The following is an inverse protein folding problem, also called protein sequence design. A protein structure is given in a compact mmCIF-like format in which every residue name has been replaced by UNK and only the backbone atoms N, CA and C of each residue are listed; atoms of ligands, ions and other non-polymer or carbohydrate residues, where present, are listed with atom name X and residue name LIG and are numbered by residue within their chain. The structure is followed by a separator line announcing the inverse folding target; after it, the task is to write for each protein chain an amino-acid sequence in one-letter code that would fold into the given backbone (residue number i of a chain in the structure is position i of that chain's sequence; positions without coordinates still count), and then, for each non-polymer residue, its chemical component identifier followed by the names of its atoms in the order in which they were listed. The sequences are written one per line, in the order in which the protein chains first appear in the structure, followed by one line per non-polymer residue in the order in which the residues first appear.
data_IF_783823869195
#
_entry.id   IF_783823869195
#
_cell.length_a   1.000
_cell.length_b   1.000
_cell.length_c   1.000
_cell.angle_alpha   90.00
_cell.angle_beta   90.00
_cell.angle_gamma   90.00
#
_symmetry.space_group_name_H-M   'P 1'
#
loop_
_entity.id
_entity.type
_entity.pdbx_description
1 polymer ?
#
# COMPACT_ATOMS: atom_id res chain seq x y z
N UNK A 1 15.71 -3.49 6.32
CA UNK A 1 14.14 -3.36 6.52
C UNK A 1 13.16 -4.49 5.56
N UNK A 2 11.71 -5.06 6.36
CA UNK A 2 11.49 -6.09 5.72
C UNK A 2 10.02 -5.73 6.53
N UNK A 3 8.93 -6.58 5.75
CA UNK A 3 7.71 -6.34 6.11
C UNK A 3 7.69 -7.42 7.30
N UNK A 4 7.35 -6.77 8.49
CA UNK A 4 7.64 -7.43 9.73
C UNK A 4 5.80 -8.08 10.16
N UNK A 5 4.76 -7.51 10.22
CA UNK A 5 3.82 -7.68 10.47
C UNK A 5 2.70 -7.22 10.06
N UNK A 6 1.44 -8.13 9.63
CA UNK A 6 0.26 -7.13 8.85
C UNK A 6 -0.72 -6.86 9.99
N UNK A 7 -1.83 -6.57 10.41
CA UNK A 7 -2.77 -6.63 11.16
C UNK A 7 -3.90 -6.08 10.33
N UNK A 8 -5.23 -6.85 10.18
CA UNK A 8 -6.24 -6.67 9.15
C UNK A 8 -7.56 -6.84 10.40
N UNK A 9 -8.64 -5.74 10.39
CA UNK A 9 -9.72 -5.72 10.93
C UNK A 9 -11.11 -5.14 9.95
N UNK A 10 -12.15 -6.08 9.94
CA UNK A 10 -12.81 -5.44 8.68
C UNK A 10 -12.95 -5.25 7.07
N UNK A 11 -11.36 -5.87 7.01
CA UNK A 11 -11.45 -5.75 5.37
C UNK A 11 -11.26 -6.94 4.77
N UNK A 12 -12.41 -6.72 3.64
CA UNK A 12 -12.64 -7.49 2.72
C UNK A 12 -13.26 -8.84 3.38
N UNK A 13 -12.50 -10.05 3.12
CA UNK A 13 -12.86 -11.47 3.95
C UNK A 13 -12.26 -11.64 5.65
N UNK A 14 -11.83 -10.44 5.91
CA UNK A 14 -11.11 -10.73 7.41
C UNK A 14 -12.20 -9.74 8.58
N UNK A 15 -13.45 -10.22 8.91
CA UNK A 15 -14.06 -9.60 9.68
C UNK A 15 -13.73 -9.42 10.96
N UNK A 16 -12.75 -10.13 11.64
CA UNK A 16 -12.27 -10.10 12.68
C UNK A 16 -10.69 -9.72 12.74
N UNK A 17 -10.23 -8.82 14.10
CA UNK A 17 -8.56 -9.00 13.51
C UNK A 17 -7.86 -9.94 13.29
N UNK A 18 -7.11 -9.72 12.56
CA UNK A 18 -6.40 -10.91 11.98
C UNK A 18 -4.82 -10.52 12.06
N UNK A 19 -3.80 -11.01 12.87
CA UNK A 19 -2.33 -10.64 13.01
C UNK A 19 -1.45 -12.21 12.17
N UNK A 20 -1.08 -11.15 10.79
CA UNK A 20 0.41 -12.33 10.36
C UNK A 20 1.68 -11.63 10.43
N UNK A 21 2.79 -12.52 11.39
CA UNK A 21 3.81 -12.17 11.44
C UNK A 21 4.50 -12.82 10.34
N UNK A 22 5.33 -11.92 9.97
CA UNK A 22 6.65 -12.72 8.97
C UNK A 22 7.92 -12.21 9.62
N UNK A 23 8.76 -13.57 9.64
CA UNK A 23 9.85 -13.34 9.97
C UNK A 23 11.23 -12.68 8.28
N UNK A 24 12.41 -12.41 8.31
CA UNK A 24 13.11 -12.29 7.37
C UNK A 24 13.33 -13.29 6.09
N UNK A 25 13.65 -12.87 5.13
CA UNK A 25 13.44 -14.11 3.99
C UNK A 25 12.17 -13.98 3.09
N UNK A 26 12.04 -15.33 2.91
CA UNK A 26 10.44 -15.62 1.64
C UNK A 26 9.68 -16.40 2.84
N UNK A 27 8.16 -15.63 2.68
CA UNK A 27 7.34 -16.56 3.31
C UNK A 27 6.15 -16.60 2.44
N UNK A 28 5.80 -17.53 2.64
CA UNK A 28 4.55 -18.42 1.72
C UNK A 28 3.23 -18.47 2.33
N UNK A 29 2.19 -17.72 2.00
CA UNK A 29 0.95 -18.38 2.20
C UNK A 29 -0.09 -18.88 1.38
N UNK A 30 -0.29 -19.94 1.91
CA UNK A 30 -0.73 -20.80 1.19
C UNK A 30 -2.02 -21.40 1.56
N UNK A 31 -3.39 -21.74 0.95
CA UNK A 31 -5.01 -22.07 1.44
C UNK A 31 -5.86 -22.61 -0.01
N UNK A 32 -6.84 -23.08 0.28
CA UNK A 32 -7.56 -23.06 -0.98
C UNK A 32 -7.97 -21.45 -1.12
N UNK A 33 -8.87 -21.69 -2.44
CA UNK A 33 -9.50 -21.10 -3.25
C UNK A 33 -10.53 -19.86 -2.16
N UNK A 34 -10.57 -19.02 -2.94
CA UNK A 34 -11.53 -18.31 -1.88
C UNK A 34 -10.91 -17.88 0.08
N UNK A 35 -10.18 -18.56 0.06
CA UNK A 35 -9.60 -18.21 1.76
C UNK A 35 -9.04 -16.99 2.06
N UNK A 36 -9.04 -15.85 1.19
CA UNK A 36 -8.58 -14.09 1.33
C UNK A 36 -7.20 -14.13 0.87
N UNK A 37 -6.70 -15.14 0.33
CA UNK A 37 -5.10 -14.97 -0.01
C UNK A 37 -4.81 -13.30 -1.03
N UNK A 38 -5.32 -13.65 -1.46
CA UNK A 38 -5.46 -12.19 -2.69
C UNK A 38 -4.94 -11.24 -1.83
N UNK A 39 -6.22 -11.29 -0.92
CA UNK A 39 -7.01 -10.00 -0.19
C UNK A 39 -6.19 -9.34 0.85
N UNK A 40 -4.68 -10.31 1.31
CA UNK A 40 -3.38 -9.65 2.03
C UNK A 40 -2.72 -8.69 1.15
N UNK A 41 -2.38 -9.46 -0.28
CA UNK A 41 -2.13 -8.67 -1.34
C UNK A 41 -2.74 -7.04 -1.14
N UNK A 42 -4.02 -7.15 -1.63
CA UNK A 42 -4.93 -5.89 -1.97
C UNK A 42 -4.30 -5.26 -0.16
N UNK A 43 -4.78 -5.90 0.88
CA UNK A 43 -4.56 -4.69 2.09
C UNK A 43 -3.16 -4.41 2.05
N UNK A 44 -2.00 -5.38 1.63
CA UNK A 44 -0.62 -4.41 1.67
C UNK A 44 -0.72 -3.05 0.22
N UNK A 45 -1.09 -3.38 -0.49
CA UNK A 45 -1.27 -2.70 -1.38
C UNK A 45 -1.73 -1.06 -1.07
N UNK A 46 -3.11 -1.25 -0.57
CA UNK A 46 -4.19 -0.48 0.03
C UNK A 46 -3.55 0.54 1.13
N UNK A 47 -2.64 0.05 2.32
CA UNK A 47 -2.23 0.58 2.58
C UNK A 47 -0.77 1.64 1.87
N UNK A 48 -0.24 0.69 1.07
CA UNK A 48 0.81 1.69 0.24
C UNK A 48 0.23 2.36 -0.71
N UNK A 49 -0.64 3.13 -0.35
CA UNK A 49 -1.14 4.20 -0.96
C UNK A 49 -1.92 4.10 -2.45
N UNK A 50 -2.57 2.97 -2.68
CA UNK A 50 -3.35 2.40 -3.77
C UNK A 50 -4.71 3.07 -3.20
N UNK A 51 -5.22 4.02 -4.81
CA UNK A 51 -6.25 4.77 -4.58
C UNK A 51 -7.62 4.39 -5.45
N UNK A 52 -7.05 3.55 -6.44
CA UNK A 52 -7.91 2.91 -7.44
C UNK A 52 -8.74 1.87 -6.76
N UNK A 53 -10.40 1.75 -6.69
CA UNK A 53 -11.24 1.15 -6.11
C UNK A 53 -11.14 -0.64 -7.40
N UNK A 54 -10.78 -0.35 -8.76
CA UNK A 54 -10.94 -1.53 -9.72
C UNK A 54 -9.57 -2.31 -9.22
N UNK A 55 -8.83 -1.92 -8.86
CA UNK A 55 -7.31 -2.45 -8.51
C UNK A 55 -7.54 -2.89 -7.41
N UNK A 56 -8.33 -2.90 -5.96
CA UNK A 56 -8.67 -3.32 -5.19
C UNK A 56 -10.15 -4.12 -5.74
N UNK A 57 -10.34 -4.13 -6.70
CA UNK A 57 -11.35 -4.95 -6.96
C UNK A 57 -12.71 -4.96 -6.61
N UNK A 58 -13.38 -3.79 -6.41
CA UNK A 58 -14.43 -2.76 -6.01
C UNK A 58 -14.64 -1.87 -6.82
N UNK A 59 -15.72 -1.08 -6.94
CA UNK A 59 -16.58 -0.15 -7.85
C UNK A 59 -16.26 1.32 -6.60
N UNK A 60 -16.00 1.12 -5.56
CA UNK A 60 -15.41 2.36 -4.12
C UNK A 60 -15.20 1.80 -3.61
N UNK A 61 -14.20 2.70 -2.70
CA UNK A 61 -12.87 2.46 -1.87
C UNK A 61 -13.87 1.56 -0.60
N UNK A 62 -14.86 2.10 -0.36
CA UNK A 62 -15.76 1.41 0.79
C UNK A 62 -16.22 0.23 0.80
N UNK A 63 -16.22 -0.44 -0.85
CA UNK A 63 -16.52 -2.04 -0.53
C UNK A 63 -14.80 -2.51 -0.25
N UNK A 64 -13.82 -2.06 0.34
CA UNK A 64 -13.12 -2.85 0.94
C UNK A 64 -13.67 -3.32 2.91
N UNK A 65 -14.34 -3.01 2.70
CA UNK A 65 -15.29 -2.83 4.26
C UNK A 65 -16.05 -4.49 4.22
N UNK A 66 -15.53 -4.94 5.21
CA UNK A 66 -16.40 -6.29 5.48
C UNK A 66 -17.40 -6.04 5.06
N UNK A 67 -18.41 -6.76 4.07
CA UNK A 67 -19.90 -6.99 3.94
C UNK A 67 -20.02 -8.54 4.02
N UNK A 68 -21.35 -9.10 4.73
CA UNK A 68 -21.78 -10.56 4.86
C UNK A 68 -23.44 -10.14 4.75
N UNK A 69 -23.80 -10.67 4.62
CA UNK A 69 -25.59 -11.16 4.14
C UNK A 69 -26.40 -11.04 5.85
N UNK A 70 -25.38 -11.37 6.89
CA UNK A 70 -25.96 -11.09 8.03
C UNK A 70 -25.29 -9.79 9.21
N UNK A 71 -24.19 -9.23 8.62
CA UNK A 71 -23.23 -8.35 9.66
C UNK A 71 -22.50 -7.41 8.48
N UNK A 72 -22.40 -6.15 8.63
CA UNK A 72 -22.28 -5.27 7.52
C UNK A 72 -20.96 -4.23 8.37
N UNK A 73 -19.62 -4.05 8.84
CA UNK A 73 -19.01 -3.61 9.44
C UNK A 73 -18.52 -2.32 9.02
N UNK A 74 -18.76 -1.32 10.28
CA UNK A 74 -18.69 0.14 9.67
C UNK A 74 -17.43 0.64 9.67
N UNK A 75 -16.43 -0.54 9.42
CA UNK A 75 -14.76 0.59 9.27
C UNK A 75 -14.19 -1.01 8.96
N UNK A 76 -12.81 -0.34 7.89
CA UNK A 76 -11.78 -1.57 7.57
C UNK A 76 -10.92 -0.63 8.44
N UNK A 77 -9.98 -1.10 8.76
CA UNK A 77 -8.35 -0.58 8.93
C UNK A 77 -7.50 -2.18 8.74
N UNK A 78 -6.16 -1.62 8.23
CA UNK A 78 -4.87 -2.19 7.78
C UNK A 78 -3.97 -1.49 8.22
N UNK A 79 -3.35 -2.10 9.09
CA UNK A 79 -1.54 -2.07 9.58
C UNK A 79 -0.30 -2.63 9.41
N UNK A 80 0.23 -2.44 8.26
CA UNK A 80 1.22 -2.79 7.99
C UNK A 80 2.90 -2.27 9.38
N UNK A 81 3.67 -3.10 9.46
CA UNK A 81 4.62 -3.01 10.78
C UNK A 81 5.69 -3.11 9.71
N UNK A 82 6.94 -2.80 9.58
CA UNK A 82 8.18 -2.46 9.33
C UNK A 82 8.97 -2.73 9.99
N UNK A 83 10.43 -3.63 9.92
CA UNK A 83 11.58 -3.31 10.73
C UNK A 83 11.92 -2.30 9.61
N UNK A 84 12.94 -1.35 10.91
CA UNK A 84 13.44 -0.41 10.45
C UNK A 84 15.01 0.25 10.90
N UNK A 85 15.60 -1.67 11.63
CA UNK A 85 16.88 -1.34 12.41
C UNK A 85 17.92 -0.76 11.52
N UNK A 86 17.56 -0.89 10.22
CA UNK A 86 19.01 -0.43 9.19
C UNK A 86 18.81 0.80 8.50
N UNK A 87 17.27 1.61 9.11
CA UNK A 87 17.18 3.26 8.87
C UNK A 87 16.80 3.29 7.54
N UNK A 88 16.16 2.33 6.72
CA UNK A 88 15.59 2.57 5.72
C UNK A 88 14.52 3.82 5.00
N UNK A 89 13.77 3.69 6.20
CA UNK A 89 13.23 4.76 6.21
C UNK A 89 13.49 5.67 6.97
N UNK A 90 13.18 6.86 6.55
CA UNK A 90 13.69 8.19 7.47
C UNK A 90 12.90 8.72 8.36
N UNK A 91 12.76 7.62 9.29
CA UNK A 91 12.56 7.87 10.76
C UNK A 91 13.50 7.29 11.76
N UNK A 92 13.28 8.27 12.97
CA UNK A 92 14.08 7.37 14.11
C UNK A 92 13.54 6.32 15.00
N UNK A 93 13.16 5.62 14.15
CA UNK A 93 12.16 4.15 15.27
C UNK A 93 12.50 3.04 14.43
N UNK A 94 12.73 1.96 15.14
CA UNK A 94 13.26 0.76 14.70
C UNK A 94 12.08 -0.14 14.21
N UNK A 95 11.08 0.40 14.20
CA UNK A 95 10.14 -0.44 14.19
C UNK A 95 8.85 0.85 13.24
N UNK A 96 8.40 1.03 12.36
CA UNK A 96 7.49 1.69 11.74
C UNK A 96 6.26 0.37 10.85
N UNK A 97 4.84 1.52 11.77
CA UNK A 97 3.73 1.04 11.18
C UNK A 97 2.96 2.07 10.74
N UNK A 98 2.32 1.38 9.40
CA UNK A 98 1.51 2.33 8.52
C UNK A 98 -0.04 1.69 8.67
N UNK A 99 -0.69 2.93 9.02
CA UNK A 99 -2.28 2.29 9.29
C UNK A 99 -2.82 3.05 8.28
N UNK A 100 -4.25 2.57 7.74
CA UNK A 100 -5.20 2.87 6.65
C UNK A 100 -6.20 2.96 7.29
N UNK A 101 -7.17 3.40 7.12
CA UNK A 101 -8.66 3.34 8.49
C UNK A 101 -9.85 4.00 6.87
N UNK A 102 -11.04 3.23 6.69
CA UNK A 102 -11.88 3.74 6.11
C UNK A 102 -13.28 3.29 7.02
N UNK A 103 -13.84 4.25 6.68
CA UNK A 103 -15.18 4.45 7.15
C UNK A 103 -16.20 4.02 6.47
N UNK A 104 -17.76 3.57 6.52
CA UNK A 104 -18.83 3.59 5.95
C UNK A 104 -19.34 4.13 5.11
N UNK A 105 -19.65 5.44 6.12
CA UNK A 105 -20.08 6.42 5.72
C UNK A 105 -19.18 7.88 5.10
N UNK A 106 -18.11 7.21 4.57
CA UNK A 106 -17.01 7.82 3.26
C UNK A 106 -15.41 8.31 4.68
N UNK A 107 -14.58 8.75 4.00
CA UNK A 107 -13.90 9.33 4.59
C UNK A 107 -12.23 8.24 5.15
N UNK A 108 -11.25 8.73 5.19
CA UNK A 108 -10.44 7.83 5.55
C UNK A 108 -9.29 8.50 6.20
N UNK A 109 -8.77 7.55 7.23
CA UNK A 109 -7.45 7.95 8.36
C UNK A 109 -6.39 7.08 7.97
N UNK A 110 -4.82 8.51 8.01
CA UNK A 110 -4.04 7.56 8.11
C UNK A 110 -2.98 7.72 9.13
N UNK A 111 -2.25 6.86 9.49
CA UNK A 111 -1.63 7.16 10.36
C UNK A 111 0.19 6.32 10.27
N UNK A 112 1.20 7.23 11.10
CA UNK A 112 2.25 6.47 11.10
C UNK A 112 2.75 6.32 12.69
N UNK A 113 3.10 5.32 12.80
CA UNK A 113 3.16 5.00 14.77
C UNK A 113 1.89 5.86 15.18
N UNK A 114 0.88 5.29 15.07
CA UNK A 114 0.03 5.99 15.51
C UNK A 114 -0.46 7.49 15.41
N UNK A 115 0.28 8.65 15.30
CA UNK A 115 0.29 9.65 15.16
C UNK A 115 -0.52 10.10 13.77
N UNK A 116 -1.47 10.76 13.28
CA UNK A 116 -2.41 11.34 12.44
C UNK A 116 -1.41 11.99 11.39
N UNK A 117 -1.68 11.33 10.08
CA UNK A 117 -1.14 12.43 9.38
C UNK A 117 -2.11 12.34 7.67
N UNK A 118 -1.69 12.69 6.70
CA UNK A 118 -2.23 12.95 5.09
C UNK A 118 -1.51 11.66 4.74
N UNK A 119 -2.37 11.14 3.36
CA UNK A 119 -1.84 10.30 2.84
C UNK A 119 -0.36 10.83 1.68
N UNK A 120 -0.27 11.89 1.56
CA UNK A 120 0.75 12.46 0.84
C UNK A 120 1.86 12.00 1.54
N UNK A 121 2.14 12.48 2.91
CA UNK A 121 3.16 12.38 4.23
C UNK A 121 3.18 10.61 4.32
N UNK A 122 2.30 9.78 4.51
CA UNK A 122 2.97 8.64 4.55
C UNK A 122 3.17 8.04 3.10
N UNK A 123 2.90 8.33 2.11
CA UNK A 123 3.58 8.21 0.55
C UNK A 123 4.79 8.20 0.55
N UNK A 124 5.50 9.58 0.84
CA UNK A 124 6.23 10.26 1.09
C UNK A 124 7.30 9.69 1.62
N UNK A 125 7.31 8.89 2.61
CA UNK A 125 7.82 8.26 3.67
C UNK A 125 8.46 7.13 3.05
N UNK A 126 7.20 6.10 2.71
CA UNK A 126 7.35 4.77 2.79
C UNK A 126 8.15 5.02 0.73
N UNK A 127 8.01 6.13 0.16
CA UNK A 127 8.60 6.05 -1.12
C UNK A 127 10.27 6.30 -0.60
N UNK A 128 10.81 7.13 0.38
CA UNK A 128 11.93 7.43 0.79
C UNK A 128 12.43 6.28 1.04
N UNK A 129 11.88 4.84 1.72
CA UNK A 129 12.11 3.58 1.68
C UNK A 129 12.55 2.87 1.02
N UNK A 130 11.99 3.19 -0.35
CA UNK A 130 12.12 2.22 -1.71
C UNK A 130 10.96 1.54 -1.35
N UNK A 131 10.06 1.47 -0.71
CA UNK A 131 8.75 1.04 -0.98
C UNK A 131 7.99 2.18 -1.50
N UNK A 132 7.95 1.80 -2.92
CA UNK A 132 6.95 3.07 -3.83
C UNK A 132 5.94 1.84 -4.41
N UNK A 133 4.70 2.83 -4.99
CA UNK A 133 4.05 2.65 -5.67
C UNK A 133 4.58 1.64 -7.36
N UNK A 134 5.34 1.62 -7.06
CA UNK A 134 6.43 0.96 -8.44
C UNK A 134 5.87 -0.74 -8.39
N UNK A 135 5.46 -0.65 -9.85
CA UNK A 135 5.01 -2.22 -10.03
C UNK A 135 6.06 -3.39 -9.48
N UNK A 136 6.95 -3.15 -8.88
CA UNK A 136 7.99 -4.18 -8.32
C UNK A 136 8.13 -4.22 -6.84
N UNK A 137 6.96 -3.54 -6.28
CA UNK A 137 6.83 -3.55 -4.64
C UNK A 137 5.75 -5.05 -4.40
N UNK A 138 4.84 -4.93 -5.58
CA UNK A 138 3.74 -5.52 -5.36
C UNK A 138 3.42 -5.81 -6.78
N UNK A 139 3.82 -7.43 -7.18
CA UNK A 139 4.18 -8.06 -8.55
C UNK A 139 1.96 -9.05 -8.68
N UNK A 140 0.94 -8.79 -8.73
CA UNK A 140 -0.34 -8.74 -9.30
C UNK A 140 -0.01 -10.46 -10.19
N UNK A 141 -1.11 -11.48 -10.34
CA UNK A 141 -0.84 -12.32 -10.98
C UNK A 141 -1.04 -11.43 -12.36
N UNK A 142 -0.41 -12.14 -13.25
CA UNK A 142 -0.44 -11.83 -15.20
C UNK A 142 0.68 -10.63 -15.56
N UNK A 143 0.76 -9.58 -14.40
CA UNK A 143 1.81 -8.80 -14.43
C UNK A 143 3.16 -8.64 -15.34
N UNK A 144 3.62 -9.74 -14.65
CA UNK A 144 5.13 -10.10 -15.43
C UNK A 144 4.69 -10.44 -16.43
N UNK A 145 3.71 -10.78 -17.55
CA UNK A 145 4.02 -11.50 -18.72
C UNK A 145 3.61 -9.69 -19.30
N UNK A 146 2.91 -9.01 -18.60
CA UNK A 146 2.50 -8.01 -19.01
C UNK A 146 4.03 -6.72 -19.73
N UNK A 147 4.98 -6.72 -18.53
CA UNK A 147 6.37 -6.52 -18.47
C UNK A 147 7.21 -6.72 -19.60
N UNK A 148 6.84 -7.91 -20.25
CA UNK A 148 8.05 -8.48 -20.97
C UNK A 148 7.43 -7.62 -22.36
N UNK A 149 5.90 -7.35 -22.67
CA UNK A 149 4.96 -7.30 -24.00
C UNK A 149 5.36 -5.55 -23.67
N UNK A 150 5.54 -4.96 -22.75
CA UNK A 150 5.76 -3.47 -22.76
C UNK A 150 6.00 -2.59 -23.70
N UNK A 151 5.87 -1.80 -24.71
CA UNK A 151 6.84 -0.78 -25.31
C UNK A 151 7.74 0.04 -24.63
N UNK A 152 8.92 -0.03 -25.75
CA UNK A 152 10.59 0.55 -24.71
C UNK A 152 10.22 1.91 -23.97
N UNK A 153 9.26 2.86 -24.36
CA UNK A 153 8.84 4.19 -23.56
C UNK A 153 8.50 3.62 -22.36
N UNK A 154 7.17 2.69 -22.16
CA UNK A 154 6.73 2.17 -20.71
C UNK A 154 7.75 1.17 -19.90
N UNK A 155 8.97 0.48 -20.72
CA UNK A 155 9.61 0.03 -19.94
C UNK A 155 10.86 0.76 -19.26
N UNK A 156 11.21 2.14 -20.34
CA UNK A 156 11.85 2.69 -19.65
C UNK A 156 11.42 3.73 -18.17
N UNK A 157 10.08 4.39 -18.28
CA UNK A 157 9.01 4.86 -17.20
C UNK A 157 9.37 4.09 -15.96
N UNK A 158 8.95 2.80 -15.98
CA UNK A 158 9.27 1.80 -15.27
C UNK A 158 10.68 1.83 -14.23
N UNK A 159 11.95 1.68 -15.31
CA UNK A 159 13.19 2.25 -15.08
C UNK A 159 13.16 3.29 -13.88
N UNK A 160 12.94 4.27 -14.79
CA UNK A 160 12.91 5.64 -14.16
C UNK A 160 11.84 5.94 -12.56
N UNK A 161 11.03 4.79 -12.72
CA UNK A 161 10.01 5.40 -11.19
C UNK A 161 10.94 4.00 -10.47
N UNK A 162 11.87 3.39 -10.33
CA UNK A 162 12.67 2.10 -9.25
C UNK A 162 13.90 2.84 -9.18
N UNK A 163 14.68 3.76 -10.04
CA UNK A 163 15.39 4.47 -9.18
C UNK A 163 15.11 5.75 -8.51
N UNK A 164 14.02 6.02 -8.24
CA UNK A 164 13.66 6.96 -7.52
C UNK A 164 13.72 8.25 -8.08
N UNK A 165 14.01 8.44 -9.64
CA UNK A 165 14.01 9.62 -10.08
C UNK A 165 13.20 10.49 -10.39
N UNK A 166 11.63 9.83 -10.20
CA UNK A 166 10.41 10.30 -10.79
C UNK A 166 9.87 11.01 -9.21
N UNK A 167 10.37 11.34 -8.49
CA UNK A 167 9.93 11.91 -7.20
C UNK A 167 10.90 13.38 -7.16
N UNK A 168 12.24 13.79 -7.44
CA UNK A 168 12.43 14.37 -8.21
C UNK A 168 11.87 15.04 -9.59
N UNK A 169 11.88 14.38 -10.26
CA UNK A 169 10.95 14.60 -11.40
C UNK A 169 9.66 15.90 -11.20
N UNK A 170 8.70 14.96 -10.43
CA UNK A 170 7.66 15.40 -9.86
C UNK A 170 7.68 16.29 -9.09
N UNK A 171 8.62 17.05 -7.89
CA UNK A 171 8.99 18.49 -7.36
C UNK A 171 9.45 19.33 -8.12
N UNK A 172 9.97 18.54 -9.13
CA UNK A 172 10.51 20.19 -9.71
C UNK A 172 9.53 20.32 -10.82
N UNK A 173 8.35 19.67 -11.46
CA UNK A 173 7.47 19.98 -12.41
C UNK A 173 6.21 20.91 -11.31
N UNK A 174 6.13 20.36 -10.18
CA UNK A 174 5.20 20.78 -9.27
C UNK A 174 5.63 22.38 -8.37
N UNK A 175 7.22 22.71 -8.39
CA UNK A 175 7.53 24.12 -8.37
C UNK A 175 7.76 25.23 -9.16
N UNK A 176 7.65 24.31 -10.33
CA UNK A 176 7.79 24.94 -12.04
C UNK A 176 6.61 25.69 -12.11
N UNK A 177 5.55 24.67 -11.67
CA UNK A 177 4.17 25.12 -12.28
C UNK A 177 3.32 26.25 -11.20
N UNK A 178 4.22 26.33 -9.73
CA UNK A 178 3.63 26.77 -8.78
C UNK A 178 4.75 28.54 -9.34
N UNK A 179 5.93 28.50 -9.61
CA UNK A 179 6.48 29.35 -10.25
C UNK A 179 5.57 30.38 -11.52
N UNK A 180 5.11 29.24 -12.12
CA UNK A 180 4.66 29.97 -13.20
C UNK A 180 2.92 30.71 -13.37
N UNK A 181 2.49 30.08 -11.96
CA UNK A 181 1.13 30.85 -10.86
C UNK A 181 1.20 32.30 -10.24
N UNK A 182 2.49 31.83 -9.99
CA UNK A 182 3.15 33.76 -9.50
C UNK A 182 3.39 34.56 -10.06
#
# INVERSE_FOLDING_TARGET
MYLKNISLRGFKSFANKSNMVFEPGISVIVGPNGSGKSNIVDAISWVLGEQSPKTLRGSSMVDVIFKSKKEELAIAEVSLTFDNKDNALPLEFNEVKFTRRVYSRGGSDYFINSSPCRLSDMIDVISEGGIGKGLYTIVSQGQINNIAILKPEERKQIIVEIIGISKHKNRRNKSKNNLEKA
#
